data_IF_110990812660
#
_entry.id   IF_110990812660
#
_cell.length_a   1.000
_cell.length_b   1.000
_cell.length_c   1.000
_cell.angle_alpha   90.00
_cell.angle_beta   90.00
_cell.angle_gamma   90.00
#
_symmetry.space_group_name_H-M   'P 1'
#
loop_
_entity.id
_entity.type
_entity.pdbx_description
1 polymer ?
#
# COMPACT_ATOMS: atom_id res chain seq x y z
N UNK A 1 2.02 -20.31 15.15
CA UNK A 1 3.35 -20.60 14.56
C UNK A 1 4.37 -21.25 15.76
N UNK A 2 4.77 -22.78 15.26
CA UNK A 2 5.56 -23.44 16.22
C UNK A 2 7.12 -23.65 16.29
N UNK A 3 7.86 -22.98 16.79
CA UNK A 3 9.27 -22.67 16.94
C UNK A 3 9.92 -24.40 16.86
N UNK A 4 10.75 -25.05 15.96
CA UNK A 4 11.16 -25.93 16.12
C UNK A 4 12.70 -25.94 17.01
N UNK A 5 13.42 -25.13 16.66
CA UNK A 5 14.47 -25.43 17.70
C UNK A 5 14.61 -23.70 18.25
N UNK A 6 15.36 -23.30 19.28
CA UNK A 6 16.35 -22.09 19.44
C UNK A 6 17.63 -21.97 19.91
N UNK A 7 18.89 -21.82 19.59
CA UNK A 7 19.88 -22.15 20.40
C UNK A 7 20.41 -20.47 20.85
N UNK A 8 19.50 -20.17 21.93
CA UNK A 8 20.08 -18.65 22.59
C UNK A 8 21.54 -18.96 23.56
N UNK A 9 21.93 -17.65 23.43
CA UNK A 9 23.26 -17.59 23.96
C UNK A 9 23.02 -17.79 25.71
N UNK A 10 24.07 -18.44 26.57
CA UNK A 10 23.38 -18.26 28.10
C UNK A 10 23.39 -16.89 28.51
N UNK A 11 23.12 -15.41 28.06
CA UNK A 11 23.05 -14.55 28.78
C UNK A 11 21.80 -13.95 27.74
N UNK A 12 21.61 -14.53 26.85
CA UNK A 12 20.04 -14.07 26.12
C UNK A 12 18.75 -14.86 26.37
N UNK A 13 17.57 -14.10 26.92
CA UNK A 13 16.25 -14.88 27.51
C UNK A 13 15.30 -14.77 26.47
N UNK A 14 15.48 -13.37 24.81
CA UNK A 14 14.52 -13.46 23.79
C UNK A 14 15.19 -12.66 22.67
N UNK A 15 14.58 -13.55 21.91
CA UNK A 15 15.06 -12.47 20.35
C UNK A 15 13.73 -12.07 19.45
N UNK A 16 13.81 -10.82 19.10
CA UNK A 16 13.05 -10.17 18.17
C UNK A 16 13.26 -9.28 16.89
N UNK A 17 12.44 -9.80 16.13
CA UNK A 17 12.65 -8.52 14.98
C UNK A 17 11.91 -7.61 15.21
N UNK A 18 12.51 -6.43 14.30
CA UNK A 18 11.78 -5.49 13.73
C UNK A 18 11.64 -5.19 12.69
N UNK A 19 10.55 -5.12 12.07
CA UNK A 19 9.90 -5.01 10.64
C UNK A 19 9.80 -3.76 10.55
N UNK A 20 9.80 -2.93 9.45
CA UNK A 20 9.45 -1.62 8.91
C UNK A 20 9.18 -1.76 7.53
N UNK A 21 8.05 -0.96 7.52
CA UNK A 21 7.36 -0.54 6.05
C UNK A 21 8.82 0.42 5.13
N UNK A 22 9.01 -0.19 4.23
CA UNK A 22 9.70 0.76 2.74
C UNK A 22 9.20 0.62 1.41
N UNK A 23 9.47 1.56 0.90
CA UNK A 23 8.94 1.41 -0.71
C UNK A 23 8.87 0.21 -1.71
N UNK A 24 9.93 -0.91 -1.00
CA UNK A 24 9.55 -2.24 -1.95
C UNK A 24 9.08 -3.64 -1.34
N UNK A 25 8.05 -2.82 -0.06
CA UNK A 25 7.91 -3.78 0.91
C UNK A 25 8.01 -4.00 2.38
N UNK A 26 8.09 -4.84 3.18
CA UNK A 26 8.50 -4.74 4.56
C UNK A 26 10.12 -5.28 4.43
N UNK A 27 10.66 -4.85 5.26
CA UNK A 27 12.23 -4.97 5.75
C UNK A 27 12.41 -5.58 7.05
N UNK A 28 13.63 -5.93 7.71
CA UNK A 28 14.19 -5.99 8.84
C UNK A 28 15.83 -5.39 9.18
N UNK A 29 15.07 -4.46 9.46
CA UNK A 29 16.62 -3.24 9.73
C UNK A 29 16.90 -3.67 11.09
N UNK A 30 16.73 -4.26 12.07
CA UNK A 30 17.05 -4.83 13.62
C UNK A 30 16.61 -6.00 13.59
N UNK A 31 17.48 -6.54 14.53
CA UNK A 31 17.53 -7.63 15.54
C UNK A 31 17.93 -7.47 16.99
N UNK A 32 16.57 -7.51 17.91
CA UNK A 32 16.38 -7.04 19.41
C UNK A 32 16.61 -8.13 20.32
N UNK A 33 17.51 -8.57 21.05
CA UNK A 33 17.96 -9.40 21.83
C UNK A 33 17.45 -8.70 23.46
N UNK A 34 16.95 -9.69 24.32
CA UNK A 34 16.97 -9.68 25.48
C UNK A 34 17.63 -10.42 26.63
N UNK A 35 18.85 -9.76 27.27
CA UNK A 35 19.60 -10.12 28.01
C UNK A 35 18.68 -11.07 29.48
N UNK A 36 19.63 -11.40 29.97
CA UNK A 36 19.04 -11.58 31.28
C UNK A 36 19.48 -10.64 32.38
N UNK A 37 20.31 -9.74 32.22
CA UNK A 37 20.83 -9.05 33.41
C UNK A 37 20.99 -7.60 32.26
N UNK A 38 20.94 -6.52 32.40
CA UNK A 38 20.88 -5.03 32.17
C UNK A 38 22.50 -4.93 32.24
N UNK A 39 22.91 -4.29 31.02
CA UNK A 39 24.07 -3.61 30.82
C UNK A 39 23.89 -2.14 30.12
N UNK A 40 25.35 -1.54 30.73
CA UNK A 40 25.85 -0.10 30.30
C UNK A 40 25.90 0.26 29.45
N UNK A 41 26.90 -0.62 28.40
CA UNK A 41 27.61 -0.54 27.32
C UNK A 41 27.85 -1.81 26.44
N UNK A 42 27.18 -1.34 24.96
CA UNK A 42 27.79 -2.55 24.28
C UNK A 42 28.31 -2.06 22.68
N UNK A 43 29.26 -2.67 22.28
CA UNK A 43 29.57 -2.44 20.93
C UNK A 43 30.17 -3.65 20.67
N UNK A 44 30.14 -3.40 19.44
CA UNK A 44 31.05 -4.43 18.26
C UNK A 44 32.40 -4.40 17.44
N UNK A 45 33.19 -5.50 17.18
CA UNK A 45 34.54 -5.01 16.51
C UNK A 45 34.02 -5.97 14.76
N UNK A 46 33.64 -6.93 15.19
CA UNK A 46 32.80 -7.26 14.10
C UNK A 46 32.01 -8.50 14.36
N UNK A 47 30.74 -8.86 13.38
CA UNK A 47 29.56 -9.70 13.83
C UNK A 47 28.74 -9.91 12.69
N UNK A 48 28.39 -11.08 12.30
CA UNK A 48 27.72 -12.00 11.03
C UNK A 48 26.23 -11.95 11.67
N UNK A 49 25.36 -11.64 10.87
CA UNK A 49 24.22 -11.38 10.84
C UNK A 49 23.55 -12.17 9.58
N UNK A 50 22.56 -13.21 9.69
CA UNK A 50 22.21 -13.89 8.48
C UNK A 50 20.29 -13.91 8.84
N UNK A 51 19.70 -13.95 7.89
CA UNK A 51 18.28 -13.30 7.94
C UNK A 51 17.07 -13.96 7.10
N UNK A 52 16.61 -15.12 7.13
CA UNK A 52 15.90 -15.64 6.47
C UNK A 52 17.37 -16.63 5.32
N UNK A 53 18.20 -17.14 5.38
CA UNK A 53 19.32 -17.76 5.04
C UNK A 53 20.64 -16.38 4.46
N UNK A 54 20.13 -15.62 4.22
CA UNK A 54 20.89 -14.11 3.47
C UNK A 54 21.64 -13.51 4.73
N UNK A 55 23.25 -13.26 4.00
CA UNK A 55 23.73 -12.40 4.82
C UNK A 55 23.53 -11.20 5.25
N UNK A 56 23.79 -10.62 5.84
CA UNK A 56 23.49 -9.00 6.44
C UNK A 56 24.77 -8.35 6.79
N UNK A 57 24.77 -7.24 6.49
CA UNK A 57 25.33 -6.12 7.13
C UNK A 57 25.51 -5.54 8.10
N UNK A 58 26.07 -5.23 9.23
CA UNK A 58 25.84 -4.80 11.03
C UNK A 58 25.82 -3.52 10.76
N UNK A 59 25.35 -2.48 11.00
CA UNK A 59 25.74 -1.21 10.88
C UNK A 59 25.97 -0.49 12.31
N UNK A 60 25.50 -1.08 13.31
CA UNK A 60 25.45 -0.30 14.63
C UNK A 60 24.75 -1.61 15.44
N UNK A 61 25.27 -1.60 16.77
CA UNK A 61 25.20 -2.12 17.75
C UNK A 61 25.02 -1.29 19.51
N UNK A 62 24.25 -1.15 20.10
CA UNK A 62 23.61 -0.31 21.16
C UNK A 62 22.86 -1.03 22.33
N UNK A 63 22.92 -0.19 23.08
CA UNK A 63 21.70 -0.84 24.17
C UNK A 63 20.50 0.35 23.89
N UNK A 64 18.99 -0.99 23.88
CA UNK A 64 18.13 0.15 23.75
C UNK A 64 16.98 -0.62 24.49
N UNK A 65 15.43 0.16 23.97
CA UNK A 65 14.29 -0.18 24.93
C UNK A 65 13.67 -1.60 24.24
N UNK A 66 12.75 -1.99 24.68
CA UNK A 66 12.07 -2.78 24.18
C UNK A 66 11.41 -3.03 22.80
N UNK A 67 11.32 -2.11 22.03
CA UNK A 67 11.27 -1.56 20.74
C UNK A 67 12.25 -1.50 19.69
N UNK A 68 13.58 -1.17 20.57
CA UNK A 68 14.65 -1.16 19.65
C UNK A 68 15.02 0.24 19.27
N UNK A 69 14.68 1.30 20.21
CA UNK A 69 15.10 2.89 20.24
C UNK A 69 16.30 2.85 21.46
N UNK A 70 17.18 3.30 20.79
CA UNK A 70 17.90 3.95 21.24
C UNK A 70 18.31 4.18 22.79
N UNK A 71 18.78 3.67 23.86
CA UNK A 71 18.66 4.37 25.24
C UNK A 71 20.26 4.76 25.77
N UNK A 72 19.91 5.76 26.31
CA UNK A 72 21.46 6.49 26.71
C UNK A 72 22.20 5.83 28.37
N UNK A 73 21.21 4.20 28.64
CA UNK A 73 21.15 4.08 29.84
C UNK A 73 21.52 2.66 30.18
N UNK A 74 21.77 1.98 31.41
CA UNK A 74 21.79 0.61 31.27
C UNK A 74 20.26 0.17 30.67
N UNK A 75 20.08 -0.98 30.26
CA UNK A 75 19.34 -1.87 29.39
C UNK A 75 19.34 -3.24 29.40
N UNK A 76 18.36 -4.32 29.61
CA UNK A 76 18.63 -5.56 29.46
C UNK A 76 18.02 -6.04 27.82
N UNK A 77 18.24 -4.69 26.81
CA UNK A 77 17.75 -5.10 25.45
C UNK A 77 19.15 -4.46 24.91
N UNK A 78 19.22 -5.29 23.77
CA UNK A 78 20.32 -4.78 22.73
C UNK A 78 19.77 -4.79 21.01
N UNK A 79 20.20 -3.88 20.57
CA UNK A 79 19.60 -4.09 19.09
C UNK A 79 20.82 -4.12 18.45
N UNK A 80 20.81 -4.78 17.42
CA UNK A 80 21.70 -4.64 16.45
C UNK A 80 21.26 -4.69 14.78
N UNK A 81 21.95 -3.54 14.23
CA UNK A 81 20.98 -2.47 13.35
C UNK A 81 22.04 -3.37 11.94
N UNK A 82 20.95 -3.66 10.62
CA UNK A 82 21.60 -3.54 9.27
C UNK A 82 21.38 -3.47 8.09
N UNK A 83 22.24 -2.95 7.66
CA UNK A 83 21.70 -2.02 6.71
C UNK A 83 20.71 -3.13 6.16
N UNK A 84 19.70 -2.11 5.51
CA UNK A 84 18.56 -2.70 4.99
C UNK A 84 18.47 -2.08 2.92
N UNK A 85 18.01 -2.40 1.72
CA UNK A 85 17.74 -1.90 0.89
C UNK A 85 16.92 -2.86 0.05
N UNK A 86 16.33 -2.44 -1.03
CA UNK A 86 15.73 -3.21 -1.98
C UNK A 86 16.47 -4.67 -2.30
N UNK A 87 17.47 -4.46 -1.99
CA UNK A 87 18.09 -5.84 -2.93
C UNK A 87 18.48 -6.71 -1.27
N UNK A 88 18.46 -6.39 -0.12
CA UNK A 88 18.69 -6.97 0.74
C UNK A 88 17.63 -6.81 1.94
N UNK A 89 16.23 -6.20 1.89
CA UNK A 89 15.37 -6.11 2.72
C UNK A 89 15.16 -7.33 3.91
N UNK A 90 15.61 -8.33 3.87
CA UNK A 90 15.08 -9.29 4.58
C UNK A 90 13.85 -9.81 4.94
N UNK A 91 13.08 -9.27 4.01
CA UNK A 91 11.74 -9.87 4.15
C UNK A 91 11.21 -11.02 5.03
N UNK A 92 9.87 -10.39 5.59
CA UNK A 92 9.54 -11.82 6.52
C UNK A 92 8.04 -12.26 5.62
N UNK A 93 7.75 -11.16 4.69
CA UNK A 93 6.59 -11.89 4.10
C UNK A 93 7.13 -12.43 2.41
N UNK A 94 6.59 -13.91 2.13
CA UNK A 94 6.78 -14.66 1.37
C UNK A 94 5.47 -14.69 0.69
N UNK A 95 5.59 -15.03 -0.91
CA UNK A 95 4.40 -14.94 -1.63
C UNK A 95 3.93 -16.53 -2.28
N UNK A 96 3.08 -17.01 -1.75
CA UNK A 96 2.22 -17.60 -2.05
C UNK A 96 1.48 -18.23 -3.12
N UNK A 97 2.06 -18.90 -3.94
CA UNK A 97 1.66 -19.37 -5.27
C UNK A 97 0.25 -19.98 -5.24
N UNK A 98 0.20 -20.48 -4.40
CA UNK A 98 -1.33 -21.32 -4.20
C UNK A 98 -2.79 -20.11 -3.98
N UNK A 99 -2.26 -19.34 -3.45
CA UNK A 99 -3.47 -18.52 -2.68
C UNK A 99 -3.35 -17.07 -3.52
N UNK A 100 -2.32 -16.97 -4.18
CA UNK A 100 -1.90 -15.63 -4.98
C UNK A 100 -1.70 -14.39 -4.39
N UNK A 101 -1.21 -14.60 -3.12
CA UNK A 101 -1.31 -13.19 -2.03
C UNK A 101 0.18 -13.54 -1.57
N UNK A 102 0.83 -12.23 -0.75
CA UNK A 102 1.28 -12.40 0.28
C UNK A 102 0.99 -13.07 1.42
N UNK A 103 1.84 -13.87 2.39
CA UNK A 103 1.76 -14.20 3.69
C UNK A 103 3.05 -14.09 4.98
N UNK A 104 3.03 -13.40 5.98
CA UNK A 104 3.84 -13.97 6.69
C UNK A 104 4.75 -15.57 6.34
N UNK A 105 6.06 -15.69 6.66
CA UNK A 105 6.99 -16.99 6.27
C UNK A 105 6.77 -17.71 7.65
N UNK A 106 6.24 -18.97 7.15
CA UNK A 106 6.21 -19.98 8.00
C UNK A 106 7.15 -19.97 9.05
N UNK A 107 8.83 -19.94 8.30
CA UNK A 107 9.90 -20.20 9.00
C UNK A 107 10.67 -18.76 8.80
N UNK A 108 11.43 -17.81 9.58
CA UNK A 108 12.23 -16.91 9.43
C UNK A 108 13.38 -16.65 10.37
N UNK A 109 14.38 -17.62 9.86
CA UNK A 109 15.64 -18.32 10.65
C UNK A 109 16.37 -16.81 10.39
N UNK A 110 17.26 -16.90 12.30
CA UNK A 110 17.85 -15.70 12.46
C UNK A 110 19.43 -16.47 13.18
N UNK A 111 20.19 -16.23 12.54
CA UNK A 111 21.27 -16.44 13.07
C UNK A 111 22.39 -14.87 13.44
N UNK A 112 23.30 -14.94 14.75
CA UNK A 112 23.67 -14.00 14.81
C UNK A 112 24.98 -14.17 15.57
N UNK A 113 26.03 -14.04 14.88
CA UNK A 113 27.40 -14.41 15.71
C UNK A 113 28.28 -13.46 15.53
N UNK A 114 28.41 -12.45 17.03
CA UNK A 114 29.27 -11.37 17.42
C UNK A 114 30.49 -12.28 18.41
N UNK A 115 31.42 -12.47 17.30
CA UNK A 115 32.63 -13.08 18.18
C UNK A 115 33.44 -12.17 19.19
N UNK A 116 33.15 -10.82 19.02
CA UNK A 116 33.52 -10.06 19.59
C UNK A 116 33.02 -8.38 20.02
N UNK A 117 31.64 -9.02 20.96
CA UNK A 117 30.87 -8.27 21.72
C UNK A 117 31.42 -7.68 22.58
N UNK A 118 31.69 -6.80 22.82
CA UNK A 118 31.95 -5.89 24.64
C UNK A 118 30.75 -5.31 25.02
N UNK A 119 30.93 -6.06 25.84
CA UNK A 119 29.75 -5.05 27.36
C UNK A 119 30.41 -4.74 28.31
N UNK A 120 30.38 -3.66 28.78
CA UNK A 120 30.12 -3.44 29.83
C UNK A 120 32.18 -3.25 29.76
N UNK A 121 32.53 -3.24 29.11
CA UNK A 121 34.25 -3.11 28.76
C UNK A 121 34.53 -4.06 28.93
N UNK A 122 33.99 -5.55 29.00
CA UNK A 122 34.31 -6.74 28.45
C UNK A 122 34.26 -7.32 27.55
N UNK A 123 35.12 -8.39 26.87
CA UNK A 123 34.73 -8.91 25.52
C UNK A 123 33.91 -10.43 25.94
N UNK A 124 33.10 -10.64 25.20
CA UNK A 124 32.35 -12.07 24.85
C UNK A 124 32.19 -12.32 23.58
N UNK A 125 32.37 -13.37 23.69
CA UNK A 125 32.06 -14.59 22.30
C UNK A 125 30.40 -14.78 22.61
N UNK A 126 29.97 -14.07 21.17
CA UNK A 126 28.48 -14.52 21.04
C UNK A 126 27.93 -14.89 20.27
N UNK A 127 27.29 -16.02 19.86
CA UNK A 127 26.43 -16.24 18.99
C UNK A 127 24.80 -17.00 18.99
N UNK A 128 23.43 -16.63 18.50
CA UNK A 128 22.38 -16.73 19.17
C UNK A 128 21.79 -17.35 17.50
N UNK A 129 20.63 -18.58 17.68
CA UNK A 129 20.09 -18.89 16.13
C UNK A 129 18.63 -19.05 16.84
N UNK A 130 17.63 -19.12 16.03
CA UNK A 130 16.12 -19.25 15.89
C UNK A 130 16.06 -19.78 14.64
N UNK A 131 15.06 -20.56 14.42
CA UNK A 131 14.62 -20.98 12.66
C UNK A 131 13.27 -20.01 12.88
N UNK A 132 12.45 -20.19 14.15
CA UNK A 132 11.39 -19.02 13.80
C UNK A 132 11.71 -17.90 14.33
N UNK A 133 10.51 -16.65 14.38
CA UNK A 133 10.44 -15.38 15.01
C UNK A 133 9.17 -15.67 15.68
N UNK A 134 8.89 -16.15 17.17
CA UNK A 134 7.28 -16.18 17.77
C UNK A 134 6.92 -14.14 17.99
N UNK A 135 7.86 -13.10 17.92
CA UNK A 135 7.40 -12.21 18.27
C UNK A 135 8.11 -11.59 16.94
N UNK A 136 7.35 -10.51 16.80
CA UNK A 136 8.22 -9.24 16.02
C UNK A 136 7.52 -7.90 16.19
N UNK A 137 8.13 -7.14 16.46
CA UNK A 137 8.05 -5.20 16.38
C UNK A 137 7.50 -5.28 15.05
N UNK A 138 6.56 -4.63 14.76
CA UNK A 138 5.81 -3.55 13.91
C UNK A 138 5.77 -2.07 14.26
N UNK A 139 6.49 -0.94 14.31
CA UNK A 139 5.91 0.53 14.46
C UNK A 139 5.05 1.08 13.76
N UNK A 140 5.42 0.64 12.15
CA UNK A 140 4.14 1.11 11.29
C UNK A 140 3.31 0.70 11.25
N UNK A 141 2.72 -0.68 11.94
CA UNK A 141 1.54 -1.43 11.57
C UNK A 141 1.00 -1.26 13.12
N UNK A 142 1.61 -0.98 14.10
CA UNK A 142 1.22 -0.75 15.72
C UNK A 142 0.47 0.86 15.75
N UNK A 143 0.55 1.53 14.88
CA UNK A 143 -0.25 2.82 14.78
C UNK A 143 -1.43 2.62 13.99
N UNK A 144 -1.66 1.60 13.55
CA UNK A 144 -2.90 0.56 13.13
C UNK A 144 -3.87 0.38 14.16
N UNK A 145 -4.28 0.94 15.01
CA UNK A 145 -4.82 -0.32 16.20
C UNK A 145 -5.90 -0.48 16.49
N UNK A 146 -7.21 -0.10 15.39
CA UNK A 146 -8.23 -0.06 15.14
C UNK A 146 -8.58 -1.63 14.25
N UNK A 147 -8.70 -2.59 14.54
CA UNK A 147 -9.05 -3.92 13.68
C UNK A 147 -10.29 -4.30 13.48
N UNK A 148 -10.84 -4.73 12.69
CA UNK A 148 -12.43 -5.26 12.68
C UNK A 148 -12.40 -6.31 11.76
N UNK A 149 -13.31 -7.31 11.14
CA UNK A 149 -14.12 -8.14 10.10
C UNK A 149 -15.09 -7.82 9.86
N UNK A 150 -15.25 -7.49 8.62
CA UNK A 150 -16.84 -7.84 8.25
C UNK A 150 -17.74 -8.65 7.82
N UNK A 151 -18.77 -9.27 7.89
CA UNK A 151 -19.14 -10.85 7.13
C UNK A 151 -20.60 -10.35 6.87
N UNK A 152 -20.66 -10.54 5.20
CA UNK A 152 -22.21 -10.69 5.13
C UNK A 152 -22.32 -11.02 3.58
N UNK A 153 -24.08 -11.26 3.42
CA UNK A 153 -23.84 -12.34 2.31
C UNK A 153 -24.50 -11.96 1.32
N UNK A 154 -24.07 -11.67 0.56
CA UNK A 154 -23.95 -10.77 -1.31
C UNK A 154 -24.22 -11.92 -2.33
N UNK A 155 -24.80 -11.31 -3.10
CA UNK A 155 -25.35 -12.39 -4.58
C UNK A 155 -24.01 -12.03 -5.15
N UNK A 156 -23.40 -13.56 -5.83
CA UNK A 156 -22.07 -13.78 -7.00
C UNK A 156 -22.88 -13.69 -8.17
N UNK A 157 -22.73 -12.39 -8.73
CA UNK A 157 -23.46 -12.42 -10.08
C UNK A 157 -22.87 -12.99 -11.17
N UNK A 158 -21.58 -13.90 -10.82
CA UNK A 158 -21.14 -15.05 -11.78
C UNK A 158 -21.48 -16.16 -11.77
N UNK A 159 -21.81 -16.59 -10.50
CA UNK A 159 -22.56 -17.90 -10.31
C UNK A 159 -23.59 -17.98 -10.53
N UNK A 160 -24.54 -17.31 -9.82
CA UNK A 160 -25.94 -16.70 -9.71
C UNK A 160 -26.40 -17.17 -8.39
N UNK A 161 -25.50 -16.93 -7.39
CA UNK A 161 -25.44 -17.74 -6.33
C UNK A 161 -25.20 -16.92 -4.82
N UNK A 162 -25.90 -17.16 -3.78
CA UNK A 162 -25.39 -16.12 -2.51
C UNK A 162 -24.21 -16.82 -2.04
N UNK A 163 -22.75 -15.65 -1.82
CA UNK A 163 -21.87 -16.39 -1.38
C UNK A 163 -21.61 -15.23 0.26
N UNK A 164 -21.09 -16.48 1.42
CA UNK A 164 -20.65 -15.33 2.37
C UNK A 164 -18.90 -14.88 1.79
N UNK A 165 -18.97 -13.31 2.29
CA UNK A 165 -17.97 -12.73 2.04
C UNK A 165 -17.35 -12.13 3.39
N UNK A 166 -16.21 -12.13 3.21
CA UNK A 166 -15.44 -10.83 4.91
C UNK A 166 -14.50 -10.27 3.97
N UNK A 167 -14.78 -8.84 4.70
CA UNK A 167 -13.48 -7.82 4.48
C UNK A 167 -12.97 -7.69 5.68
N UNK A 168 -11.49 -7.50 5.68
CA UNK A 168 -10.93 -7.62 6.95
C UNK A 168 -10.23 -5.87 6.73
N UNK A 169 -10.50 -5.12 8.08
CA UNK A 169 -10.34 -3.59 8.36
C UNK A 169 -9.30 -3.87 9.19
N UNK A 170 -8.32 -2.70 8.91
CA UNK A 170 -7.25 -1.90 9.45
C UNK A 170 -7.12 -0.70 9.50
N UNK A 171 -7.00 0.52 10.79
CA UNK A 171 -7.11 1.99 10.81
C UNK A 171 -6.42 2.35 11.86
N UNK A 172 -5.65 4.03 11.25
CA UNK A 172 -5.18 4.80 12.09
C UNK A 172 -6.06 5.65 12.34
N UNK A 173 -6.27 5.62 13.71
CA UNK A 173 -7.26 6.63 14.70
C UNK A 173 -6.53 7.97 14.81
N UNK A 174 -6.97 9.05 14.80
CA UNK A 174 -6.62 10.32 15.04
C UNK A 174 -7.14 10.80 16.42
N UNK A 175 -6.57 11.49 17.00
CA UNK A 175 -7.04 12.12 18.12
C UNK A 175 -8.66 12.45 18.18
N UNK A 176 -9.45 12.02 18.87
CA UNK A 176 -10.46 12.44 19.11
C UNK A 176 -10.49 13.93 19.12
N UNK A 177 -11.49 14.59 18.60
CA UNK A 177 -11.77 15.88 18.76
C UNK A 177 -12.95 15.96 19.62
N UNK A 178 -13.26 17.44 20.38
CA UNK A 178 -14.20 18.01 21.41
C UNK A 178 -15.01 19.25 20.34
N UNK A 179 -16.41 18.94 21.39
CA UNK A 179 -17.68 19.91 20.58
C UNK A 179 -18.02 19.58 19.38
N UNK A 180 -17.72 18.61 18.92
CA UNK A 180 -19.06 17.92 17.69
C UNK A 180 -18.46 18.51 16.52
N UNK A 181 -17.12 18.84 16.48
CA UNK A 181 -16.05 18.68 15.21
C UNK A 181 -15.08 17.36 14.80
N UNK A 182 -14.72 17.28 13.58
CA UNK A 182 -14.70 16.06 12.65
C UNK A 182 -13.21 15.90 11.87
N UNK A 183 -12.93 14.87 11.79
CA UNK A 183 -11.29 14.47 11.09
C UNK A 183 -12.00 13.55 9.65
N UNK A 184 -11.24 14.06 8.57
CA UNK A 184 -11.02 13.75 7.51
C UNK A 184 -11.15 11.73 7.70
N UNK A 185 -11.41 10.85 6.41
CA UNK A 185 -11.26 9.63 6.59
C UNK A 185 -10.44 9.67 4.88
N UNK A 186 -9.41 9.05 5.08
CA UNK A 186 -8.42 8.57 4.02
C UNK A 186 -8.81 7.11 3.59
N UNK A 187 -9.25 6.32 2.69
CA UNK A 187 -9.67 5.08 2.76
C UNK A 187 -8.06 4.49 1.72
N UNK A 188 -7.85 3.38 1.55
CA UNK A 188 -6.59 2.73 1.28
C UNK A 188 -7.22 1.14 0.48
N UNK A 189 -6.92 0.98 -0.51
CA UNK A 189 -7.48 0.05 -1.13
C UNK A 189 -6.50 -0.95 -2.08
N UNK A 190 -5.92 -1.99 -1.35
CA UNK A 190 -4.92 -2.66 -1.47
C UNK A 190 -4.71 -2.90 -3.06
N UNK A 191 -3.46 -3.32 -3.69
CA UNK A 191 -2.91 -4.00 -4.83
C UNK A 191 -2.93 -5.42 -4.85
N UNK A 192 -2.63 -6.04 -5.87
CA UNK A 192 -2.89 -7.53 -6.39
C UNK A 192 -2.94 -8.64 -5.45
N UNK A 193 -1.61 -8.40 -4.54
CA UNK A 193 -1.03 -9.61 -4.33
C UNK A 193 -1.06 -9.46 -2.66
N UNK A 194 -1.84 -8.46 -2.09
CA UNK A 194 -1.41 -7.99 -0.52
C UNK A 194 -3.57 -8.50 -0.08
N UNK A 195 -4.39 -9.36 -0.99
CA UNK A 195 -5.25 -10.02 -0.21
C UNK A 195 -4.99 -11.08 0.54
N UNK A 196 -6.28 -11.19 1.68
CA UNK A 196 -6.19 -12.46 2.14
C UNK A 196 -6.94 -11.76 3.52
N UNK A 197 -6.22 -12.53 4.99
CA UNK A 197 -7.45 -12.61 6.13
C UNK A 197 -6.13 -11.52 6.80
N UNK A 198 -5.35 -11.04 6.89
CA UNK A 198 -4.30 -10.65 7.59
C UNK A 198 -4.00 -8.90 7.04
N UNK A 199 -4.65 -7.67 7.35
CA UNK A 199 -4.31 -6.31 7.21
C UNK A 199 -3.32 -5.71 7.27
N UNK A 200 -2.34 -6.35 8.34
CA UNK A 200 -1.11 -5.67 8.14
C UNK A 200 -0.31 -5.67 6.68
N UNK A 201 -0.28 -6.79 5.81
CA UNK A 201 -0.16 -6.94 4.47
C UNK A 201 -0.26 -5.58 3.80
N UNK A 202 -1.45 -5.32 4.01
CA UNK A 202 -2.15 -4.18 2.91
C UNK A 202 -1.45 -3.14 3.97
N UNK A 203 -0.74 -2.93 4.54
CA UNK A 203 -0.14 -1.59 4.90
C UNK A 203 1.41 -2.11 4.41
N UNK A 204 1.85 -3.02 4.68
CA UNK A 204 3.52 -3.05 4.67
C UNK A 204 3.73 -3.51 3.12
N UNK A 205 2.80 -4.34 2.70
CA UNK A 205 3.28 -4.69 1.34
C UNK A 205 3.29 -3.50 0.04
N UNK A 206 2.66 -2.56 0.00
CA UNK A 206 3.15 -1.04 -1.02
C UNK A 206 3.70 -0.22 0.33
N UNK A 207 3.69 -0.23 1.43
CA UNK A 207 4.17 0.69 2.20
C UNK A 207 3.07 1.67 2.37
N UNK A 208 1.61 1.40 2.81
CA UNK A 208 0.17 2.61 2.98
C UNK A 208 0.51 2.95 4.11
N UNK A 209 1.40 2.08 5.48
CA UNK A 209 1.50 2.98 6.69
C UNK A 209 1.89 3.72 6.55
N UNK A 210 2.68 4.71 5.33
CA UNK A 210 2.85 5.85 5.29
C UNK A 210 1.76 7.34 5.24
N UNK A 211 0.90 6.73 5.02
CA UNK A 211 -0.34 7.41 4.78
C UNK A 211 -0.64 8.31 6.50
N UNK A 212 0.04 7.58 7.38
CA UNK A 212 -0.35 7.38 9.04
C UNK A 212 0.92 8.53 9.67
N UNK A 213 2.03 8.59 8.82
CA UNK A 213 3.41 9.45 8.91
C UNK A 213 2.78 10.90 9.22
N UNK A 214 3.72 11.68 9.54
CA UNK A 214 3.40 13.04 10.30
C UNK A 214 3.70 13.84 8.62
N UNK A 215 4.46 13.49 8.55
CA UNK A 215 5.06 13.89 6.48
C UNK A 215 3.33 14.22 5.91
N UNK A 216 2.57 13.08 6.23
CA UNK A 216 1.48 13.04 5.46
C UNK A 216 0.10 14.03 6.20
N UNK A 217 -0.05 13.18 7.34
CA UNK A 217 -1.14 13.73 8.62
C UNK A 217 -0.93 15.14 8.90
N UNK A 218 0.31 16.04 8.60
CA UNK A 218 0.42 17.47 8.23
C UNK A 218 -0.37 18.06 8.12
N UNK A 219 -1.05 17.62 6.69
CA UNK A 219 -1.77 17.89 5.83
C UNK A 219 -3.15 18.17 6.23
N UNK A 220 -3.87 17.22 7.35
CA UNK A 220 -5.17 17.09 7.96
C UNK A 220 -5.08 17.91 9.19
N UNK A 221 -4.42 18.69 9.29
CA UNK A 221 -4.43 19.35 10.62
C UNK A 221 -3.90 20.83 10.75
N UNK A 222 -4.84 21.60 9.67
CA UNK A 222 -4.47 22.86 9.20
C UNK A 222 -5.40 23.54 9.77
N UNK A 223 -7.35 23.18 10.59
CA UNK A 223 -8.28 23.80 11.20
C UNK A 223 -8.03 23.16 12.48
N UNK A 224 -9.28 22.59 13.53
CA UNK A 224 -8.65 22.22 14.66
C UNK A 224 -8.97 20.37 14.31
N UNK A 225 -8.90 19.65 13.39
CA UNK A 225 -8.24 18.72 12.91
C UNK A 225 -7.28 17.82 13.67
N UNK A 226 -7.02 16.80 13.86
CA UNK A 226 -6.21 16.30 14.68
C UNK A 226 -5.30 15.30 13.77
N UNK A 227 -5.85 15.33 12.76
CA UNK A 227 -5.16 14.37 11.35
C UNK A 227 -6.56 13.80 11.42
N UNK A 228 -5.74 12.83 9.65
CA UNK A 228 -6.55 12.00 8.75
C UNK A 228 -7.21 10.57 9.88
N UNK A 229 -8.03 9.87 9.61
CA UNK A 229 -8.44 8.81 10.03
C UNK A 229 -8.25 8.13 8.88
N UNK A 230 -6.92 6.82 8.83
CA UNK A 230 -6.74 5.82 7.68
C UNK A 230 -7.25 5.03 7.96
N UNK A 231 -8.14 4.44 7.03
CA UNK A 231 -8.50 2.89 7.23
C UNK A 231 -8.09 2.68 5.84
N UNK A 232 -7.51 0.89 5.86
CA UNK A 232 -7.06 0.22 4.67
C UNK A 232 -8.05 -1.06 5.43
N UNK A 233 -8.61 -1.68 3.96
CA UNK A 233 -9.56 -2.51 3.43
C UNK A 233 -8.84 -3.73 3.36
N UNK A 234 -9.02 -5.24 2.97
CA UNK A 234 -8.45 -6.05 3.00
C UNK A 234 -9.59 -6.74 2.93
N UNK A 235 -9.45 -7.32 0.99
CA UNK A 235 -10.91 -8.17 0.60
C UNK A 235 -10.04 -10.09 0.12
N UNK A 236 -10.89 -11.29 0.28
CA UNK A 236 -9.92 -12.34 0.46
C UNK A 236 -9.06 -12.49 -0.50
N UNK A 237 -9.54 -12.35 -1.76
CA UNK A 237 -8.96 -12.39 -3.15
C UNK A 237 -8.43 -11.28 -3.84
N UNK A 238 -9.28 -10.73 -4.95
CA UNK A 238 -8.79 -9.45 -5.82
C UNK A 238 -10.13 -8.82 -6.06
N UNK A 239 -9.49 -7.73 -5.58
CA UNK A 239 -10.72 -6.30 -5.72
C UNK A 239 -11.36 -6.57 -7.46
N UNK A 240 -10.64 -7.44 -8.48
CA UNK A 240 -10.90 -7.25 -9.42
C UNK A 240 -11.42 -8.64 -10.00
N UNK A 241 -11.76 -9.67 -8.67
CA UNK A 241 -13.02 -10.83 -9.22
C UNK A 241 -14.24 -10.65 -9.42
N UNK A 242 -14.23 -11.26 -10.02
CA UNK A 242 -16.03 -11.14 -10.76
C UNK A 242 -16.77 -12.42 -10.63
N UNK A 243 -16.12 -12.80 -9.34
CA UNK A 243 -16.93 -13.86 -9.09
C UNK A 243 -16.49 -15.51 -8.66
N UNK A 244 -15.38 -15.75 -10.00
CA UNK A 244 -14.93 -16.86 -10.42
C UNK A 244 -13.54 -16.99 -9.35
N UNK A 245 -12.98 -16.39 -8.74
CA UNK A 245 -11.97 -16.44 -7.70
C UNK A 245 -10.72 -16.07 -8.76
N UNK A 246 -10.73 -15.52 -9.59
CA UNK A 246 -9.46 -15.37 -10.16
C UNK A 246 -9.50 -13.58 -10.23
N UNK A 247 -8.34 -13.66 -10.42
CA UNK A 247 -7.93 -11.73 -11.16
C UNK A 247 -8.50 -11.80 -12.07
N UNK A 248 -9.98 -10.47 -12.36
CA UNK A 248 -10.33 -10.15 -13.26
C UNK A 248 -9.12 -9.46 -14.18
N UNK A 249 -9.98 -8.56 -15.43
CA UNK A 249 -9.08 -7.43 -16.60
C UNK A 249 -9.70 -6.41 -16.51
N UNK A 250 -10.47 -5.85 -15.70
CA UNK A 250 -11.01 -4.38 -15.25
C UNK A 250 -12.14 -3.91 -15.56
N UNK A 251 -13.56 -5.10 -16.20
CA UNK A 251 -14.25 -4.81 -16.86
C UNK A 251 -15.69 -4.38 -15.42
N UNK A 252 -15.41 -3.21 -14.67
CA UNK A 252 -15.88 -3.07 -13.65
C UNK A 252 -17.09 -3.73 -13.04
N UNK A 253 -17.15 -5.15 -13.41
CA UNK A 253 -17.51 -6.20 -12.51
C UNK A 253 -16.64 -6.79 -11.10
N UNK A 254 -17.15 -6.42 -10.04
CA UNK A 254 -16.52 -7.13 -8.96
C UNK A 254 -17.78 -7.71 -7.81
N UNK A 255 -17.66 -8.65 -7.31
CA UNK A 255 -18.27 -8.98 -5.92
C UNK A 255 -18.14 -8.59 -5.10
N UNK A 256 -16.92 -7.93 -4.58
CA UNK A 256 -16.48 -7.09 -3.29
C UNK A 256 -17.52 -5.72 -3.26
N UNK A 257 -18.21 -5.07 -4.89
CA UNK A 257 -18.59 -3.58 -4.83
C UNK A 257 -19.40 -3.45 -3.70
N UNK A 258 -20.82 -4.60 -3.49
CA UNK A 258 -21.48 -4.15 -1.94
C UNK A 258 -20.72 -4.21 -0.81
N UNK A 259 -20.17 -5.45 -0.71
CA UNK A 259 -19.95 -5.45 1.04
C UNK A 259 -18.66 -4.65 1.46
N UNK A 260 -17.95 -3.59 0.53
CA UNK A 260 -17.21 -3.42 0.48
C UNK A 260 -17.88 -1.51 1.10
N UNK A 261 -18.47 -1.00 -0.12
CA UNK A 261 -19.58 -0.04 0.42
C UNK A 261 -20.32 -0.04 1.90
N UNK A 262 -20.69 -1.25 2.84
CA UNK A 262 -21.05 -1.51 3.79
C UNK A 262 -20.34 -2.00 4.76
N UNK A 263 -18.98 -1.95 3.93
CA UNK A 263 -18.22 -1.80 5.45
C UNK A 263 -17.55 -0.70 5.59
N UNK A 264 -17.38 0.38 4.45
CA UNK A 264 -16.76 1.54 4.98
C UNK A 264 -18.33 2.23 5.61
N UNK A 265 -19.36 2.09 5.38
CA UNK A 265 -20.41 3.04 5.93
C UNK A 265 -20.72 2.74 7.46
N UNK A 266 -20.49 1.13 7.71
CA UNK A 266 -20.10 0.70 9.32
C UNK A 266 -19.03 1.30 9.73
N UNK A 267 -17.83 1.38 9.01
CA UNK A 267 -16.71 2.32 9.41
C UNK A 267 -16.94 3.92 10.56
N UNK A 268 -17.73 4.24 8.92
CA UNK A 268 -18.30 5.35 9.32
C UNK A 268 -19.41 6.32 10.24
N UNK A 269 -20.19 5.06 10.57
CA UNK A 269 -21.23 4.64 11.34
C UNK A 269 -20.56 4.73 12.92
N UNK A 270 -19.74 3.79 13.38
CA UNK A 270 -18.88 3.70 14.40
C UNK A 270 -18.40 4.93 14.63
N UNK A 271 -17.86 5.82 13.93
CA UNK A 271 -16.40 6.53 14.28
C UNK A 271 -17.56 7.77 14.00
N UNK A 272 -17.74 8.35 14.99
CA UNK A 272 -19.01 9.57 15.09
C UNK A 272 -18.32 10.88 15.07
N UNK A 273 -16.79 10.62 15.20
CA UNK A 273 -16.15 12.25 14.82
C UNK A 273 -15.73 12.08 13.82
N UNK A 274 -15.36 11.22 12.49
CA UNK A 274 -15.48 10.99 10.83
C UNK A 274 -16.16 12.03 10.59
N UNK A 275 -15.85 12.73 9.34
CA UNK A 275 -16.77 13.78 8.96
C UNK A 275 -17.11 12.98 7.55
N UNK A 276 -18.21 12.92 7.62
CA UNK A 276 -19.22 12.05 6.35
C UNK A 276 -19.29 12.87 4.99
N UNK A 277 -18.62 13.79 4.78
CA UNK A 277 -17.98 15.40 3.96
C UNK A 277 -17.13 15.28 3.23
N UNK A 278 -15.99 14.32 3.89
CA UNK A 278 -14.68 14.29 3.98
C UNK A 278 -14.22 13.13 3.62
N UNK A 279 -14.78 12.00 3.18
CA UNK A 279 -14.21 10.82 2.67
C UNK A 279 -13.63 10.35 1.64
N UNK A 280 -12.74 10.16 1.69
CA UNK A 280 -11.29 10.19 0.39
C UNK A 280 -10.97 8.93 -0.26
N UNK A 281 -11.09 8.24 -1.32
CA UNK A 281 -11.08 6.87 -1.44
C UNK A 281 -9.95 7.09 -2.07
N UNK A 282 -8.38 6.09 -1.91
CA UNK A 282 -7.35 5.76 -3.00
C UNK A 282 -7.36 4.22 -2.98
N UNK A 283 -6.81 4.04 -3.86
CA UNK A 283 -5.69 2.44 -4.11
C UNK A 283 -4.93 2.35 -5.56
N UNK A 284 -4.00 1.19 -5.39
CA UNK A 284 -3.14 1.13 -6.51
C UNK A 284 -3.29 0.07 -6.99
N UNK A 285 -3.59 -0.33 -8.55
CA UNK A 285 -3.43 -1.32 -9.30
C UNK A 285 -4.83 -1.73 -9.20
N UNK A 286 -4.80 -2.95 -8.18
CA UNK A 286 -6.21 -3.78 -8.08
C UNK A 286 -7.24 -2.60 -7.48
N UNK A 287 -6.66 -2.37 -6.35
CA UNK A 287 -7.04 -1.25 -5.60
C UNK A 287 -7.44 0.35 -6.42
N UNK A 288 -6.64 0.68 -6.99
CA UNK A 288 -7.44 1.84 -8.42
C UNK A 288 -7.99 1.41 -9.31
N UNK A 289 -8.31 0.58 -9.56
CA UNK A 289 -9.25 -0.52 -10.45
C UNK A 289 -10.89 0.18 -9.79
N UNK A 290 -10.87 -0.73 -7.79
CA UNK A 290 -11.50 -0.98 -7.21
C UNK A 290 -12.04 0.63 -6.51
N UNK A 291 -11.15 1.81 -6.67
CA UNK A 291 -11.41 3.11 -6.67
C UNK A 291 -12.46 3.52 -7.91
N UNK A 292 -12.15 3.68 -8.96
CA UNK A 292 -12.77 3.64 -9.67
C UNK A 292 -14.18 3.37 -10.03
N UNK A 293 -14.35 1.96 -9.75
CA UNK A 293 -15.17 1.05 -10.00
C UNK A 293 -16.44 1.63 -8.73
N UNK A 294 -16.08 1.85 -7.59
CA UNK A 294 -16.37 2.43 -6.23
C UNK A 294 -17.04 3.34 -6.78
N UNK A 295 -16.55 4.51 -7.42
CA UNK A 295 -17.50 6.00 -7.85
C UNK A 295 -17.92 5.90 -8.91
N UNK A 296 -18.16 4.84 -9.70
CA UNK A 296 -19.24 4.44 -10.89
C UNK A 296 -20.37 4.35 -10.00
N UNK A 297 -20.38 3.25 -8.82
CA UNK A 297 -21.25 2.66 -8.68
C UNK A 297 -21.98 3.83 -7.19
N UNK A 298 -21.18 4.56 -6.81
CA UNK A 298 -21.57 5.32 -5.74
C UNK A 298 -20.85 6.80 -5.59
N UNK A 299 -21.31 7.28 -7.04
CA UNK A 299 -20.65 8.97 -7.51
C UNK A 299 -20.88 9.84 -6.52
N UNK A 300 -21.97 9.84 -5.27
CA UNK A 300 -22.22 10.79 -4.64
C UNK A 300 -21.62 10.84 -3.11
N UNK A 301 -21.06 9.60 -2.54
CA UNK A 301 -20.43 9.31 -1.31
C UNK A 301 -19.44 9.50 -1.52
N UNK A 302 -18.36 9.98 -2.23
CA UNK A 302 -17.08 10.06 -2.44
C UNK A 302 -17.26 11.30 -1.94
N UNK A 303 -15.60 12.68 -1.33
CA UNK A 303 -15.75 13.74 -1.47
C UNK A 303 -14.35 14.27 -2.41
N UNK A 304 -13.28 12.90 -2.91
CA UNK A 304 -12.82 12.69 -3.74
C UNK A 304 -12.39 11.24 -3.68
N UNK A 305 -11.59 11.29 -5.34
CA UNK A 305 -10.64 9.85 -5.21
C UNK A 305 -9.08 10.35 -5.54
N UNK A 306 -8.04 9.35 -5.29
CA UNK A 306 -7.14 9.45 -5.80
C UNK A 306 -6.42 8.01 -6.28
N UNK A 307 -6.89 7.57 -7.10
CA UNK A 307 -6.82 6.27 -8.11
C UNK A 307 -4.88 6.20 -8.72
N UNK A 308 -4.50 5.27 -8.11
CA UNK A 308 -2.84 4.92 -8.59
C UNK A 308 -2.98 3.82 -9.35
N UNK A 309 -2.04 4.14 -10.53
CA UNK A 309 -1.98 3.19 -11.58
C UNK A 309 -2.94 2.37 -11.89
N UNK A 310 -4.35 3.03 -11.75
CA UNK A 310 -5.67 1.76 -11.60
C UNK A 310 -5.89 1.04 -12.67
N UNK A 311 -6.44 -0.15 -12.78
CA UNK A 311 -6.72 -0.93 -13.41
C UNK A 311 -7.74 -1.11 -14.38
N UNK A 312 -8.87 -0.22 -13.79
CA UNK A 312 -10.10 -0.28 -14.55
C UNK A 312 -10.26 0.10 -16.28
N UNK A 313 -10.14 -0.97 -16.82
CA UNK A 313 -10.08 -0.77 -18.27
C UNK A 313 -11.02 0.06 -19.10
N UNK A 314 -10.80 1.03 -19.80
CA UNK A 314 -11.34 2.05 -20.82
C UNK A 314 -12.29 1.14 -21.64
N UNK A 315 -11.30 -0.07 -22.39
CA UNK A 315 -11.79 -0.78 -23.42
C UNK A 315 -12.37 -2.15 -22.75
N UNK A 316 -13.29 -2.75 -23.35
CA UNK A 316 -14.14 -3.74 -23.82
C UNK A 316 -13.07 -5.12 -24.26
N UNK A 317 -12.51 -6.21 -23.49
CA UNK A 317 -11.96 -7.34 -23.57
C UNK A 317 -12.87 -8.68 -23.87
N UNK A 318 -12.21 -9.02 -25.60
CA UNK A 318 -12.93 -10.33 -25.81
C UNK A 318 -12.97 -11.59 -24.61
N UNK A 319 -13.89 -12.47 -24.76
CA UNK A 319 -14.37 -13.32 -24.43
C UNK A 319 -14.79 -14.59 -24.88
N UNK A 320 -14.06 -15.45 -24.93
CA UNK A 320 -14.42 -17.25 -24.94
C UNK A 320 -16.17 -17.26 -24.90
N UNK A 321 -16.57 -18.59 -25.81
CA UNK A 321 -17.82 -19.22 -25.31
C UNK A 321 -17.81 -19.42 -23.36
N UNK A 322 -17.08 -19.93 -23.27
CA UNK A 322 -17.12 -20.48 -21.68
C UNK A 322 -16.84 -19.29 -20.27
N UNK A 323 -16.24 -17.77 -20.96
CA UNK A 323 -16.32 -16.78 -20.24
C UNK A 323 -15.12 -16.41 -20.22
N UNK A 324 -14.14 -17.04 -20.27
CA UNK A 324 -13.21 -16.50 -19.84
C UNK A 324 -12.19 -15.86 -20.81
N UNK A 325 -11.51 -14.97 -20.83
CA UNK A 325 -10.92 -13.73 -21.30
C UNK A 325 -10.10 -14.54 -22.75
N UNK A 326 -10.04 -13.86 -23.94
CA UNK A 326 -9.09 -14.14 -25.04
C UNK A 326 -7.93 -13.54 -24.87
N UNK A 327 -6.95 -14.87 -24.41
CA UNK A 327 -5.97 -14.15 -23.69
C UNK A 327 -4.53 -14.78 -25.34
N UNK A 328 -3.91 -13.87 -25.65
CA UNK A 328 -2.94 -14.19 -26.56
C UNK A 328 -1.76 -14.94 -25.48
N UNK A 329 -1.83 -16.31 -25.42
CA UNK A 329 -0.62 -16.50 -24.52
C UNK A 329 0.79 -16.50 -25.11
N UNK A 330 1.01 -16.27 -26.35
CA UNK A 330 2.28 -15.87 -26.66
C UNK A 330 2.80 -14.74 -26.48
N UNK A 331 1.86 -14.03 -25.79
CA UNK A 331 2.42 -12.72 -25.73
C UNK A 331 3.59 -12.19 -24.45
N UNK A 332 2.76 -13.43 -23.76
CA UNK A 332 3.39 -13.24 -21.49
C UNK A 332 1.85 -12.83 -21.09
N UNK A 333 2.24 -12.71 -20.04
CA UNK A 333 1.14 -12.18 -19.02
C UNK A 333 1.26 -10.79 -18.64
N UNK A 334 0.72 -10.22 -20.24
CA UNK A 334 0.51 -8.89 -20.18
C UNK A 334 -1.28 -8.60 -20.84
N UNK A 335 -1.40 -7.48 -20.21
CA UNK A 335 -2.78 -7.04 -20.64
C UNK A 335 -2.85 -6.21 -22.50
N UNK A 336 -1.53 -6.63 -22.97
CA UNK A 336 -1.37 -5.65 -24.19
C UNK A 336 -1.95 -7.33 -25.26
N UNK A 337 -2.09 -8.77 -24.50
CA UNK A 337 -1.79 -9.63 -24.72
C UNK A 337 -3.55 -9.98 -24.96
N UNK A 338 -4.33 -9.47 -25.10
CA UNK A 338 -5.91 -9.47 -25.28
C UNK A 338 -6.55 -8.69 -26.03
N UNK A 339 -7.33 -9.47 -26.55
CA UNK A 339 -8.62 -9.02 -27.61
C UNK A 339 -9.21 -7.98 -27.70
N UNK A 340 -9.73 -7.18 -28.03
CA UNK A 340 -10.35 -5.78 -27.78
C UNK A 340 -11.34 -6.36 -28.78
N UNK A 341 -13.19 -5.93 -28.28
CA UNK A 341 -13.86 -5.94 -28.64
C UNK A 341 -14.31 -5.25 -29.74
N UNK A 342 -13.88 -3.79 -29.50
CA UNK A 342 -14.11 -2.28 -30.16
C UNK A 342 -15.25 -1.48 -29.25
N UNK A 343 -15.50 -2.21 -28.43
CA UNK A 343 -16.64 -1.25 -27.22
C UNK A 343 -15.75 -0.95 -25.75
N UNK A 344 -16.23 -0.03 -25.01
CA UNK A 344 -15.40 0.20 -23.93
C UNK A 344 -16.19 0.05 -22.67
N UNK A 345 -16.28 -0.66 -21.98
CA UNK A 345 -16.32 -0.79 -20.36
C UNK A 345 -16.30 0.45 -19.33
N UNK A 346 -15.55 1.59 -19.73
CA UNK A 346 -15.67 3.04 -19.65
C UNK A 346 -16.80 3.64 -20.52
N UNK A 347 -17.85 3.46 -20.54
CA UNK A 347 -19.03 4.07 -21.38
C UNK A 347 -19.10 5.70 -20.91
N UNK A 348 -20.04 6.29 -21.92
CA UNK A 348 -20.16 7.70 -21.80
C UNK A 348 -20.92 7.78 -20.66
N UNK A 349 -21.70 7.22 -20.58
CA UNK A 349 -23.09 7.10 -19.10
C UNK A 349 -21.86 6.77 -17.97
N UNK A 350 -20.98 6.01 -17.72
CA UNK A 350 -20.44 5.78 -16.73
C UNK A 350 -19.41 7.15 -16.47
N UNK A 351 -19.24 7.56 -17.55
CA UNK A 351 -17.92 9.15 -17.69
C UNK A 351 -18.97 10.44 -16.92
N UNK A 352 -19.82 10.23 -17.11
CA UNK A 352 -20.97 11.23 -17.10
C UNK A 352 -21.54 10.78 -15.31
N UNK A 353 -21.43 10.26 -15.10
CA UNK A 353 -21.44 9.89 -13.59
C UNK A 353 -20.99 10.19 -12.64
N UNK A 354 -19.65 10.01 -13.01
CA UNK A 354 -18.24 10.52 -12.34
C UNK A 354 -17.55 11.52 -12.55
N UNK A 355 -18.16 11.94 -13.54
CA UNK A 355 -17.12 13.53 -13.61
C UNK A 355 -17.03 14.34 -13.31
N UNK A 356 -18.09 14.72 -12.04
CA UNK A 356 -18.26 16.07 -11.06
C UNK A 356 -17.61 15.64 -9.60
N UNK A 357 -17.10 13.97 -9.73
CA UNK A 357 -16.36 13.84 -8.65
C UNK A 357 -14.82 14.12 -8.21
N UNK A 358 -14.09 15.09 -7.62
CA UNK A 358 -13.18 15.31 -7.78
C UNK A 358 -11.74 14.39 -7.93
N UNK A 359 -11.11 14.28 -8.57
CA UNK A 359 -10.07 12.93 -8.67
C UNK A 359 -8.87 13.40 -9.19
N UNK A 360 -7.82 12.80 -8.52
CA UNK A 360 -6.16 12.90 -9.05
C UNK A 360 -6.09 11.52 -9.43
N UNK A 361 -5.49 11.38 -10.82
CA UNK A 361 -5.13 10.14 -11.07
C UNK A 361 -3.68 10.74 -11.00
N UNK A 362 -2.84 8.64 -10.52
CA UNK A 362 -1.35 8.95 -10.52
C UNK A 362 -0.68 7.84 -11.59
N UNK A 363 0.01 8.24 -12.44
CA UNK A 363 0.48 7.09 -13.74
C UNK A 363 1.78 6.92 -13.79
N UNK A 364 2.78 6.01 -13.98
CA UNK A 364 3.50 6.03 -14.68
C UNK A 364 4.14 5.86 -16.09
N UNK A 365 4.37 6.14 -17.39
CA UNK A 365 4.38 6.34 -18.35
C UNK A 365 4.56 4.64 -19.05
N UNK A 366 6.11 4.10 -18.72
CA UNK A 366 6.84 2.91 -18.41
C UNK A 366 5.75 1.94 -17.50
N UNK A 367 4.30 2.21 -17.07
CA UNK A 367 4.25 0.76 -16.65
C UNK A 367 3.88 -0.15 -17.45
N UNK A 368 4.57 -1.45 -17.50
CA UNK A 368 4.72 -2.74 -18.23
C UNK A 368 3.35 -3.17 -17.57
N UNK A 369 2.48 -3.22 -16.65
CA UNK A 369 2.11 -4.30 -15.74
C UNK A 369 0.21 -3.99 -16.59
N UNK A 370 -0.17 -2.34 -15.89
CA UNK A 370 -1.24 -1.93 -16.14
C UNK A 370 -0.94 -0.62 -17.03
N UNK A 371 -1.20 -0.88 -18.41
CA UNK A 371 -0.61 0.28 -19.35
C UNK A 371 -1.60 1.06 -19.32
N UNK A 372 -1.07 2.31 -19.43
CA UNK A 372 -1.54 3.91 -19.04
C UNK A 372 -2.85 4.01 -19.76
N UNK A 373 -2.00 3.74 -21.26
CA UNK A 373 -2.57 4.18 -22.66
C UNK A 373 -4.45 3.39 -22.88
N UNK A 374 -4.05 2.27 -21.99
CA UNK A 374 -5.63 1.29 -21.92
C UNK A 374 -6.64 1.65 -20.55
N UNK A 375 -5.67 2.11 -19.76
CA UNK A 375 -6.84 2.13 -18.62
C UNK A 375 -6.83 3.96 -18.06
N UNK A 376 -6.02 4.36 -17.65
CA UNK A 376 -6.37 5.75 -16.82
C UNK A 376 -5.98 7.05 -17.81
N UNK A 377 -5.32 6.76 -18.76
CA UNK A 377 -5.56 8.05 -20.06
C UNK A 377 -6.53 8.02 -20.56
N UNK A 378 -6.60 6.98 -21.51
CA UNK A 378 -8.08 7.12 -21.88
C UNK A 378 -9.51 7.23 -21.07
N UNK A 379 -9.69 7.25 -20.02
CA UNK A 379 -10.19 7.25 -19.10
C UNK A 379 -10.38 8.75 -18.24
N UNK A 380 -8.88 9.02 -17.91
CA UNK A 380 -8.92 10.70 -18.21
C UNK A 380 -9.34 11.62 -18.83
N UNK A 381 -8.77 11.36 -20.42
CA UNK A 381 -9.30 12.23 -21.66
C UNK A 381 -10.83 12.32 -21.48
N UNK A 382 -11.46 10.85 -21.62
CA UNK A 382 -13.17 11.29 -21.39
C UNK A 382 -13.54 12.26 -20.61
N UNK A 383 -12.67 12.04 -19.57
CA UNK A 383 -13.28 12.70 -18.34
C UNK A 383 -13.37 14.63 -18.62
N UNK A 384 -12.57 14.97 -19.14
CA UNK A 384 -11.89 15.90 -19.35
C UNK A 384 -12.23 16.80 -20.07
N UNK A 385 -12.72 15.99 -21.64
CA UNK A 385 -13.37 16.00 -22.79
C UNK A 385 -15.15 15.92 -22.30
N UNK A 386 -15.63 15.47 -21.15
CA UNK A 386 -16.81 15.51 -20.34
C UNK A 386 -17.24 16.71 -19.60
N UNK A 387 -16.21 17.47 -19.90
CA UNK A 387 -16.05 19.03 -18.72
C UNK A 387 -16.00 18.42 -17.06
N UNK A 388 -15.07 17.56 -16.61
CA UNK A 388 -14.93 17.55 -15.51
C UNK A 388 -13.52 18.68 -15.17
N UNK A 389 -14.14 19.45 -14.22
CA UNK A 389 -13.71 20.63 -13.55
C UNK A 389 -12.07 20.35 -12.68
N UNK A 390 -12.74 19.29 -11.79
CA UNK A 390 -11.94 19.17 -10.58
C UNK A 390 -10.98 17.52 -11.01
N UNK A 391 -10.71 17.67 -12.25
CA UNK A 391 -10.04 16.11 -12.18
C UNK A 391 -8.37 16.45 -12.73
N UNK A 392 -7.45 15.54 -12.07
CA UNK A 392 -6.37 16.00 -11.72
C UNK A 392 -5.46 14.79 -12.66
N UNK A 393 -4.30 15.11 -13.17
CA UNK A 393 -3.45 13.92 -13.86
C UNK A 393 -2.00 14.10 -13.35
N UNK A 394 -1.47 13.10 -12.85
CA UNK A 394 0.09 13.17 -13.07
C UNK A 394 0.63 12.22 -13.92
N UNK A 395 2.04 12.05 -14.40
CA UNK A 395 2.61 11.25 -15.14
C UNK A 395 3.86 10.97 -14.68
N UNK A 396 4.29 10.39 -14.34
CA UNK A 396 5.70 10.24 -14.09
C UNK A 396 6.21 9.19 -15.50
N UNK A 397 7.99 10.24 -15.66
CA UNK A 397 8.72 9.37 -16.53
C UNK A 397 9.15 7.58 -16.25
N UNK A 398 9.22 7.15 -14.86
CA UNK A 398 9.80 6.16 -14.10
C UNK A 398 9.56 6.71 -13.31
N UNK A 399 10.00 5.21 -12.14
CA UNK A 399 10.14 5.37 -10.93
C UNK A 399 10.94 4.84 -10.04
N UNK A 400 11.62 6.33 -9.13
CA UNK A 400 12.66 5.96 -8.34
C UNK A 400 12.31 6.08 -7.20
N UNK A 401 13.07 5.57 -5.97
CA UNK A 401 12.67 5.81 -4.78
C UNK A 401 13.51 6.51 -3.98
N UNK A 402 13.08 6.63 -2.62
CA UNK A 402 13.96 7.87 -1.50
C UNK A 402 14.24 6.93 -0.33
N UNK A 403 14.31 5.60 -0.34
CA UNK A 403 14.54 4.61 0.53
C UNK A 403 16.38 4.25 0.23
N UNK A 404 15.94 3.73 -0.87
CA UNK A 404 17.31 3.08 -1.79
C UNK A 404 17.48 3.67 -3.09
N UNK A 405 18.12 5.40 -3.30
CA UNK A 405 18.00 5.80 -4.19
C UNK A 405 18.80 5.38 -5.40
N UNK A 406 19.38 4.28 -5.66
CA UNK A 406 20.12 3.34 -6.65
C UNK A 406 19.15 2.29 -6.85
N UNK A 407 17.98 2.51 -6.69
CA UNK A 407 16.81 1.72 -6.79
C UNK A 407 16.19 2.06 -7.87
N UNK A 408 15.75 1.14 -8.81
CA UNK A 408 14.74 1.64 -9.91
C UNK A 408 13.77 0.61 -10.05
N UNK A 409 12.32 0.86 -9.62
CA UNK A 409 11.26 0.26 -9.43
C UNK A 409 10.74 0.18 -11.05
N UNK A 410 9.75 -0.82 -10.73
CA UNK A 410 8.88 -1.31 -12.00
C UNK A 410 8.24 -0.08 -12.26
N UNK A 411 7.59 0.88 -13.44
CA UNK A 411 7.06 2.21 -13.80
C UNK A 411 5.61 1.75 -12.95
N UNK A 412 4.76 0.11 -12.77
CA UNK A 412 3.47 0.34 -12.31
C UNK A 412 4.29 0.37 -10.41
N UNK A 413 4.79 0.24 -10.01
CA UNK A 413 5.11 0.54 -8.61
C UNK A 413 5.04 1.94 -8.27
N UNK A 414 4.30 2.94 -8.82
CA UNK A 414 4.37 4.40 -8.95
C UNK A 414 3.69 5.01 -7.46
N UNK A 415 2.86 4.23 -7.03
CA UNK A 415 2.43 4.32 -5.52
C UNK A 415 3.97 4.76 -4.18
N UNK A 416 4.91 4.56 -4.71
CA UNK A 416 6.16 5.48 -4.17
C UNK A 416 6.33 6.83 -4.44
N UNK A 417 6.08 7.53 -5.49
CA UNK A 417 5.28 8.79 -5.20
C UNK A 417 4.11 9.49 -4.62
N UNK A 418 3.84 8.66 -4.22
CA UNK A 418 2.14 9.02 -3.52
C UNK A 418 2.64 9.30 -1.81
N UNK A 419 3.10 7.84 -1.47
CA UNK A 419 3.86 7.41 -0.15
C UNK A 419 4.66 8.37 0.82
N UNK A 420 6.51 8.99 -0.66
CA UNK A 420 6.93 10.11 -0.69
C UNK A 420 6.25 11.36 -0.33
N UNK A 421 4.83 11.70 -0.81
CA UNK A 421 4.35 12.84 -0.85
C UNK A 421 5.27 13.90 -1.92
N UNK A 422 5.33 13.22 -3.30
CA UNK A 422 6.00 13.71 -4.62
C UNK A 422 4.93 13.93 -5.23
N UNK A 423 3.90 13.60 -5.51
CA UNK A 423 3.00 14.07 -6.31
C UNK A 423 2.98 15.59 -5.70
N UNK A 424 3.57 16.63 -6.85
CA UNK A 424 3.18 18.17 -6.58
C UNK A 424 2.76 18.76 -7.96
N UNK A 425 2.45 18.09 -9.26
CA UNK A 425 2.45 18.72 -10.13
C UNK A 425 1.31 17.95 -11.18
N UNK A 426 0.66 18.15 -11.93
CA UNK A 426 -0.35 18.25 -12.70
C UNK A 426 0.06 18.12 -14.31
N UNK A 427 -0.34 17.08 -14.80
CA UNK A 427 -0.63 17.31 -16.86
C UNK A 427 -1.13 18.33 -16.99
N UNK A 428 -1.11 19.25 -18.34
CA UNK A 428 -1.63 20.05 -19.00
C UNK A 428 -3.19 19.77 -19.83
N UNK A 429 -4.28 19.92 -18.85
CA UNK A 429 -5.86 19.36 -19.51
C UNK A 429 -5.62 19.86 -20.73
N UNK A 430 -5.54 21.44 -20.90
CA UNK A 430 -5.95 21.43 -22.45
C UNK A 430 -5.01 20.77 -23.77
N UNK A 431 -4.03 20.36 -23.40
CA UNK A 431 -3.04 19.56 -24.40
C UNK A 431 -3.83 18.26 -24.48
N UNK A 432 -4.29 17.44 -23.40
CA UNK A 432 -5.15 16.43 -23.15
C UNK A 432 -6.16 16.62 -24.00
N UNK A 433 -6.79 17.45 -23.82
CA UNK A 433 -8.41 17.59 -24.39
C UNK A 433 -8.37 17.42 -25.69
N UNK A 434 -7.29 18.10 -26.27
CA UNK A 434 -6.95 18.83 -28.20
C UNK A 434 -6.08 17.54 -28.53
N UNK A 435 -5.58 16.55 -27.67
CA UNK A 435 -4.92 14.80 -28.20
C UNK A 435 -5.63 14.10 -28.76
N UNK A 436 -5.15 14.09 -30.12
CA UNK A 436 -5.74 12.76 -30.89
C UNK A 436 -4.98 12.11 -30.90
N UNK A 437 -3.91 11.63 -30.74
CA UNK A 437 -3.13 10.66 -30.85
C UNK A 437 -2.46 9.97 -29.52
N UNK A 438 -2.41 9.04 -29.98
CA UNK A 438 -2.17 7.99 -28.77
C UNK A 438 -1.21 8.06 -27.87
N UNK A 439 -0.53 9.73 -27.42
CA UNK A 439 0.04 9.85 -26.67
C UNK A 439 -0.37 10.76 -25.54
N UNK A 440 -1.89 11.04 -26.10
CA UNK A 440 -3.03 11.66 -25.36
C UNK A 440 -2.44 12.89 -24.31
N UNK A 441 -1.45 13.71 -25.36
CA UNK A 441 -0.86 14.99 -24.95
C UNK A 441 -0.13 15.08 -23.70
N UNK A 442 -0.28 13.99 -23.04
CA UNK A 442 0.77 14.13 -21.95
C UNK A 442 2.42 14.31 -21.86
N UNK A 443 3.10 15.08 -20.79
CA UNK A 443 4.23 15.06 -20.76
C UNK A 443 5.04 14.42 -19.41
N UNK A 444 5.48 13.45 -19.55
CA UNK A 444 6.00 12.45 -18.36
C UNK A 444 7.14 13.42 -17.76
N UNK A 445 6.69 13.22 -17.03
CA UNK A 445 8.36 14.11 -15.83
C UNK A 445 8.66 13.77 -14.50
N UNK A 446 9.41 13.27 -14.00
CA UNK A 446 9.58 12.83 -12.19
C UNK A 446 9.55 13.90 -11.63
N UNK A 447 9.30 15.24 -11.84
CA UNK A 447 9.21 15.97 -11.51
C UNK A 447 7.97 16.84 -10.64
N UNK A 448 7.31 15.82 -9.81
CA UNK A 448 5.98 15.89 -9.53
C UNK A 448 4.71 14.92 -10.71
N UNK A 449 5.22 14.51 -11.27
CA UNK A 449 4.80 14.11 -12.61
C UNK A 449 3.89 15.17 -13.17
N UNK A 450 3.93 16.80 -13.09
CA UNK A 450 3.72 17.47 -14.37
C UNK A 450 4.29 18.78 -13.86
N UNK A 451 3.97 19.82 -14.74
CA UNK A 451 4.60 21.75 -15.03
C UNK A 451 3.98 22.30 -13.96
N UNK A 452 2.43 22.13 -13.61
CA UNK A 452 1.08 22.94 -13.14
C UNK A 452 0.76 22.23 -12.12
N UNK A 453 0.43 23.78 -11.49
CA UNK A 453 -0.32 23.02 -10.25
C UNK A 453 -1.72 22.86 -10.13
N UNK A 454 -2.46 21.56 -9.47
CA UNK A 454 -3.85 21.46 -9.46
C UNK A 454 -4.37 22.59 -8.25
N UNK A 455 -5.03 23.51 -9.51
CA UNK A 455 -5.83 24.89 -8.47
C UNK A 455 -5.29 25.40 -7.22
N UNK A 456 -3.76 25.52 -7.87
CA UNK A 456 -2.95 26.53 -6.98
C UNK A 456 -2.25 25.79 -5.47
N UNK A 457 -2.50 24.25 -5.11
CA UNK A 457 -2.50 23.31 -4.40
C UNK A 457 -0.83 22.73 -4.61
N UNK A 458 0.06 22.47 -3.55
CA UNK A 458 1.51 21.74 -3.55
C UNK A 458 1.69 20.45 -3.92
N UNK A 459 -0.01 19.93 -3.33
CA UNK A 459 0.29 18.61 -3.66
C UNK A 459 -0.31 17.60 -3.59
N UNK A 460 -1.07 16.74 -3.62
CA UNK A 460 -2.06 15.65 -3.63
C UNK A 460 -2.74 15.95 -2.16
N UNK A 461 -1.99 15.69 -1.09
CA UNK A 461 -2.64 16.16 0.38
C UNK A 461 -3.42 17.09 0.60
N UNK A 462 -2.45 18.13 -0.14
CA UNK A 462 -3.28 19.37 0.38
C UNK A 462 -3.99 19.54 -0.55
N UNK A 463 -4.43 18.98 -1.66
CA UNK A 463 -5.46 19.24 -1.98
C UNK A 463 -6.86 18.28 -1.79
N UNK A 464 -6.53 17.09 -1.42
CA UNK A 464 -7.21 16.43 -0.97
C UNK A 464 -8.14 17.14 0.36
N UNK A 465 -7.05 17.46 1.06
CA UNK A 465 -7.98 18.05 2.59
C UNK A 465 -8.74 19.29 2.25
N UNK A 466 -8.64 19.98 0.96
CA UNK A 466 -9.58 21.05 0.48
C UNK A 466 -10.61 20.73 -0.38
N UNK A 467 -11.00 19.57 -0.24
CA UNK A 467 -12.28 18.44 -0.66
C UNK A 467 -13.10 18.39 0.05
N UNK A 468 -14.18 18.63 -0.03
CA UNK A 468 -15.72 18.26 0.67
C UNK A 468 -16.87 17.99 -0.04
N UNK A 469 -17.86 17.63 0.33
CA UNK A 469 -18.99 17.40 -0.19
C UNK A 469 -20.04 18.42 -0.18
#
# INVERSE_FOLDING_TARGET
MVCASSDLYENVSDMHILVQGYEWGPGVPKIILQLKEEVSSVSANAGSVTTAGQARTVTDIYTCDANGQKTEGASDYIAIEMATSSQNAGSPLVYDGAALHYKWADTYPVKVECPQLVVDGENYTYSASVDCIDKQICPDTERFSARDAFTGTYLNSFTGEEEEMTLHTIAYEPESLAGGEKNPLVIWLHGQWEGGEDPDITLLGNEACALARDEIQNYFTAGNETGAYVLSIQCETFWMDEGDGTNGLGSGISKYTEILMDTIARYVESNTDVDPNRIYLGGASNGGYMTVNMLVNYPDYFAAAFPCCEAYSFYEFGRNANGSYKIDASAGYSLQAVELTGNRWMTDEKIEAIKNVPMWFTLAINDGTVFPKAFGLPTYQALVQAGADNCWLSVFENVVGTDDPAASYAGHSVWVYLFNNQITGVQDRDKIVAAADDNFGVVPTNAGGGTLSADGHSNLYEWLNAQSK
#
